data_IF_649803095757
#
_entry.id   IF_649803095757
#
_cell.length_a   1.000
_cell.length_b   1.000
_cell.length_c   1.000
_cell.angle_alpha   90.00
_cell.angle_beta   90.00
_cell.angle_gamma   90.00
#
_symmetry.space_group_name_H-M   'P 1'
#
loop_
_entity.id
_entity.type
_entity.pdbx_description
1 polymer ?
#
# COMPACT_ATOMS: atom_id res chain seq x y z
N UNK A 1 -21.53 -0.23 2.42
CA UNK A 1 -20.14 -0.27 3.66
C UNK A 1 -20.23 -1.29 4.35
N UNK A 2 -19.43 -1.78 4.39
CA UNK A 2 -19.46 -3.02 5.25
C UNK A 2 -19.35 -2.47 6.31
N UNK A 3 -19.98 -3.35 7.85
CA UNK A 3 -20.20 -2.90 9.05
C UNK A 3 -19.91 -3.63 10.06
N UNK A 4 -19.22 -4.76 9.70
CA UNK A 4 -18.17 -5.04 10.45
C UNK A 4 -16.37 -5.54 10.16
N UNK A 5 -15.76 -3.85 10.30
CA UNK A 5 -14.44 -4.14 10.14
C UNK A 5 -13.90 -4.75 10.90
N UNK A 6 -12.66 -5.38 10.49
CA UNK A 6 -11.34 -6.09 10.85
C UNK A 6 -10.53 -4.87 12.09
N UNK A 7 -10.22 -5.32 12.85
CA UNK A 7 -8.97 -4.48 13.78
C UNK A 7 -7.94 -4.52 12.63
N UNK A 8 -6.91 -3.67 12.58
CA UNK A 8 -6.01 -3.72 11.18
C UNK A 8 -5.02 -4.72 11.55
N UNK A 9 -4.67 -4.77 12.93
CA UNK A 9 -3.70 -6.52 13.09
C UNK A 9 -4.40 -7.48 12.49
N UNK A 10 -5.56 -7.56 12.85
CA UNK A 10 -6.30 -8.65 12.85
C UNK A 10 -6.19 -8.67 11.00
N UNK A 11 -7.09 -7.68 10.31
CA UNK A 11 -7.03 -7.73 8.97
C UNK A 11 -5.29 -8.57 8.30
N UNK A 12 -4.01 -8.12 8.99
CA UNK A 12 -3.22 -8.31 8.60
C UNK A 12 -2.47 -9.53 8.64
N UNK A 13 -3.13 -10.32 10.16
CA UNK A 13 -2.77 -11.47 10.05
C UNK A 13 -3.33 -12.57 9.70
N UNK A 14 -4.55 -11.89 8.66
CA UNK A 14 -5.63 -12.51 8.17
C UNK A 14 -5.02 -13.12 6.71
N UNK A 15 -4.39 -12.02 6.15
CA UNK A 15 -4.00 -12.04 4.93
C UNK A 15 -2.46 -12.69 4.79
N UNK A 16 -1.26 -12.75 5.90
CA UNK A 16 -0.66 -13.54 6.24
C UNK A 16 -0.64 -14.83 6.78
N UNK A 17 -1.66 -15.35 7.00
CA UNK A 17 -2.31 -17.06 7.40
C UNK A 17 -2.41 -17.36 5.97
N UNK A 18 -3.60 -16.77 5.02
CA UNK A 18 -3.71 -17.19 3.41
C UNK A 18 -2.07 -16.83 2.58
N UNK A 19 -1.06 -16.59 3.26
CA UNK A 19 0.15 -16.85 2.54
C UNK A 19 0.13 -15.60 1.28
N UNK A 20 -0.47 -14.15 2.14
CA UNK A 20 -0.52 -12.80 0.98
C UNK A 20 0.39 -11.90 1.99
N UNK A 21 0.66 -11.11 1.12
CA UNK A 21 1.53 -9.86 0.93
C UNK A 21 0.63 -8.88 2.21
N UNK A 22 0.95 -8.19 3.20
CA UNK A 22 -0.23 -7.00 3.77
C UNK A 22 0.10 -5.93 3.14
N UNK A 23 -0.27 -4.99 2.22
CA UNK A 23 0.07 -4.06 2.08
C UNK A 23 -1.12 -2.70 2.54
N UNK A 24 -0.37 -1.36 3.19
CA UNK A 24 -1.36 -0.69 4.05
C UNK A 24 -1.75 0.59 2.72
N UNK A 25 -3.28 -0.18 1.69
CA UNK A 25 -3.59 0.83 1.03
C UNK A 25 -3.69 2.84 1.03
N UNK A 26 -3.34 3.51 0.50
CA UNK A 26 -3.73 4.56 0.44
C UNK A 26 -3.64 5.29 2.13
N UNK A 27 -2.18 5.35 2.22
CA UNK A 27 -2.42 5.83 4.33
C UNK A 27 -2.29 6.85 3.99
N UNK A 28 -3.06 7.60 4.90
CA UNK A 28 -3.47 9.33 5.40
C UNK A 28 -2.16 9.67 5.93
N UNK A 29 -1.45 11.17 5.06
CA UNK A 29 0.07 11.25 5.72
C UNK A 29 -0.19 11.47 7.34
N UNK A 30 -1.05 11.71 7.84
CA UNK A 30 -0.98 12.47 9.39
C UNK A 30 -0.99 11.29 10.35
N UNK A 31 -1.44 10.23 9.95
CA UNK A 31 -1.71 8.88 10.52
C UNK A 31 -0.19 7.81 10.36
N UNK A 32 0.57 7.89 9.16
CA UNK A 32 1.51 7.17 8.75
C UNK A 32 2.74 7.32 10.35
N UNK A 33 3.42 8.29 10.74
CA UNK A 33 4.14 7.59 11.97
C UNK A 33 3.69 7.57 12.97
N UNK A 34 2.30 7.54 13.29
CA UNK A 34 1.85 7.16 14.50
C UNK A 34 1.30 5.63 14.70
N UNK A 35 0.76 5.47 13.59
CA UNK A 35 0.23 3.78 13.21
C UNK A 35 1.52 2.85 12.75
N UNK A 36 2.31 3.37 11.68
CA UNK A 36 3.37 2.29 11.40
C UNK A 36 4.03 1.37 12.04
N UNK A 37 4.62 2.25 13.13
CA UNK A 37 5.07 1.07 14.26
C UNK A 37 4.27 0.15 14.95
N UNK A 38 2.48 0.00 15.04
CA UNK A 38 1.71 -1.09 15.31
C UNK A 38 1.59 -1.85 14.55
N UNK A 39 1.23 -1.14 13.26
CA UNK A 39 1.19 -2.12 11.83
C UNK A 39 2.11 -2.83 11.62
N UNK A 40 3.57 -2.21 12.16
CA UNK A 40 4.78 -3.57 11.38
C UNK A 40 4.77 -4.15 12.77
N UNK A 41 4.65 -4.22 14.03
CA UNK A 41 4.49 -5.42 15.24
C UNK A 41 3.49 -6.19 15.00
N UNK A 42 2.18 -6.22 13.86
CA UNK A 42 1.45 -7.01 13.60
C UNK A 42 1.39 -7.80 12.17
N UNK A 43 3.07 -7.17 11.34
CA UNK A 43 3.11 -7.98 10.07
C UNK A 43 3.17 -7.41 9.28
N UNK A 44 2.70 -6.00 8.96
CA UNK A 44 2.40 -5.26 7.91
C UNK A 44 3.65 -5.36 6.96
N UNK A 45 3.96 -5.68 5.68
CA UNK A 45 5.38 -5.99 4.94
C UNK A 45 5.29 -4.36 3.29
N UNK A 46 4.48 -3.70 3.76
CA UNK A 46 4.40 -3.03 2.85
C UNK A 46 3.38 -1.79 2.66
N UNK A 47 3.46 -0.56 1.97
CA UNK A 47 2.63 0.62 1.67
C UNK A 47 2.22 0.95 0.08
N UNK A 48 0.95 1.43 0.03
CA UNK A 48 0.87 2.45 -1.29
C UNK A 48 1.11 3.21 -1.41
N UNK A 49 2.46 3.64 -2.35
CA UNK A 49 3.10 4.53 -2.24
C UNK A 49 3.17 5.16 -3.60
N UNK A 50 2.80 4.53 -4.44
CA UNK A 50 2.20 5.18 -6.00
C UNK A 50 0.78 5.32 -6.25
N UNK A 51 0.21 6.84 -6.37
CA UNK A 51 -1.40 6.41 -6.69
C UNK A 51 -1.22 8.01 -7.54
N UNK A 52 -2.41 7.97 -8.36
CA UNK A 52 -2.95 8.88 -8.98
C UNK A 52 -3.17 10.19 -7.87
N UNK A 53 -2.81 11.79 -8.81
CA UNK A 53 -2.76 12.45 -8.15
C UNK A 53 -1.63 12.46 -6.37
N UNK A 54 -1.12 12.17 -6.21
CA UNK A 54 -0.04 12.14 -4.91
C UNK A 54 0.75 12.99 -5.27
N UNK A 55 1.09 13.82 -4.35
CA UNK A 55 2.15 14.83 -4.27
C UNK A 55 3.84 14.43 -4.45
N UNK A 56 4.30 15.09 -5.13
CA UNK A 56 6.52 14.17 -5.37
C UNK A 56 6.59 14.21 -4.13
N UNK A 57 6.25 15.18 -3.11
CA UNK A 57 6.99 15.02 -1.59
C UNK A 57 6.01 14.06 -1.08
N UNK A 58 4.91 13.71 -1.06
CA UNK A 58 3.96 12.33 -0.69
C UNK A 58 5.03 11.26 -1.00
N UNK A 59 5.27 10.95 -2.38
CA UNK A 59 5.52 9.66 -2.60
C UNK A 59 7.19 9.60 -2.25
N UNK A 60 8.07 10.79 -2.22
CA UNK A 60 9.45 10.94 -1.65
C UNK A 60 9.34 10.56 -0.21
N UNK A 61 8.39 10.74 0.41
CA UNK A 61 8.27 10.43 2.03
C UNK A 61 8.10 9.05 2.14
N UNK A 62 6.79 8.51 1.61
CA UNK A 62 6.36 6.84 1.39
C UNK A 62 7.57 5.91 1.13
N UNK A 63 8.45 6.57 0.01
CA UNK A 63 9.89 5.59 -0.32
C UNK A 63 10.74 5.50 0.60
N UNK A 64 10.89 6.88 1.26
CA UNK A 64 11.79 6.68 2.10
C UNK A 64 11.70 6.21 3.54
N UNK A 65 10.42 6.13 3.88
CA UNK A 65 9.84 5.22 5.14
C UNK A 65 9.77 3.88 4.75
N UNK A 66 9.35 3.67 3.43
CA UNK A 66 9.59 2.31 2.90
C UNK A 66 11.11 1.38 2.78
N UNK A 67 12.29 1.98 3.25
CA UNK A 67 13.69 1.94 2.70
C UNK A 67 14.09 1.41 3.80
N UNK A 68 13.84 2.34 4.80
CA UNK A 68 14.18 3.03 6.49
C UNK A 68 13.57 1.26 7.02
N UNK A 69 12.53 0.91 6.58
CA UNK A 69 11.67 0.20 7.38
C UNK A 69 12.05 -1.45 6.89
N UNK A 70 12.73 -1.30 5.51
CA UNK A 70 12.43 -2.75 4.70
C UNK A 70 11.26 -3.09 4.34
N UNK A 71 10.32 -2.03 3.87
CA UNK A 71 9.08 -2.20 3.57
C UNK A 71 8.96 -2.30 1.96
N UNK A 72 8.01 -2.89 1.37
CA UNK A 72 7.86 -3.51 0.06
C UNK A 72 7.12 -2.07 -0.37
N UNK A 73 6.96 -1.70 -1.75
CA UNK A 73 6.30 -0.69 -2.23
C UNK A 73 5.12 -0.77 -3.59
N UNK A 74 4.01 -0.60 -3.11
CA UNK A 74 3.14 -0.62 -4.40
C UNK A 74 2.31 0.23 -4.79
N UNK A 75 1.53 0.52 -5.98
CA UNK A 75 0.97 1.16 -6.17
C UNK A 75 -0.10 0.86 -7.33
N UNK A 76 -1.60 1.44 -6.95
CA UNK A 76 -2.80 1.32 -7.58
C UNK A 76 -3.59 2.96 -8.12
N UNK A 77 -4.59 2.43 -9.20
CA UNK A 77 -4.89 3.19 -9.49
C UNK A 77 -6.43 3.84 -8.88
N UNK A 78 -6.78 2.83 -7.81
CA UNK A 78 -7.82 2.65 -7.25
C UNK A 78 -9.41 3.13 -8.02
N UNK A 79 -9.21 2.56 -9.05
CA UNK A 79 -10.08 2.75 -10.08
C UNK A 79 -11.51 1.92 -9.55
N UNK A 80 -13.15 2.91 -9.77
CA UNK A 80 -14.11 2.31 -9.54
C UNK A 80 -14.89 2.05 -10.84
N UNK A 81 -15.02 3.18 -11.86
CA UNK A 81 -15.24 3.08 -12.89
C UNK A 81 -15.34 4.51 -13.86
N UNK A 82 -15.97 4.07 -14.99
CA UNK A 82 -15.87 5.24 -16.01
C UNK A 82 -16.25 6.83 -15.66
N UNK A 83 -17.03 7.41 -15.03
CA UNK A 83 -17.52 7.76 -14.22
C UNK A 83 -16.84 8.79 -13.42
N UNK A 84 -15.94 8.68 -12.74
CA UNK A 84 -14.93 9.26 -12.05
C UNK A 84 -13.81 9.96 -12.97
N UNK A 85 -14.22 10.24 -14.55
CA UNK A 85 -13.21 10.93 -15.07
C UNK A 85 -11.82 10.34 -15.52
N UNK A 86 -11.24 9.03 -15.06
CA UNK A 86 -10.37 8.22 -15.59
C UNK A 86 -10.94 6.81 -15.83
N UNK A 87 -10.22 6.78 -17.26
CA UNK A 87 -10.44 5.45 -17.87
C UNK A 87 -9.03 4.23 -16.97
N UNK A 88 -9.95 3.14 -17.16
CA UNK A 88 -8.49 1.77 -16.51
C UNK A 88 -7.22 2.18 -17.36
N UNK A 89 -6.27 1.99 -16.64
CA UNK A 89 -4.74 2.15 -17.24
C UNK A 89 -4.22 3.52 -17.59
N UNK A 90 -5.19 4.55 -17.25
CA UNK A 90 -4.95 5.51 -17.43
C UNK A 90 -3.54 6.27 -16.30
N UNK A 91 -3.52 5.57 -14.94
CA UNK A 91 -2.31 5.41 -14.15
C UNK A 91 -1.92 3.86 -13.90
N UNK A 92 -0.39 3.91 -14.26
CA UNK A 92 0.35 2.56 -13.97
C UNK A 92 1.66 2.91 -13.16
N UNK A 93 1.98 1.93 -12.36
CA UNK A 93 3.15 2.08 -12.03
C UNK A 93 4.29 0.86 -13.08
N UNK A 94 5.39 1.34 -13.26
CA UNK A 94 6.40 0.54 -13.80
C UNK A 94 7.17 -0.31 -12.93
N UNK A 95 7.40 -1.97 -13.36
CA UNK A 95 7.61 -3.34 -12.78
C UNK A 95 8.64 -2.96 -11.65
N UNK A 96 9.69 -1.87 -12.29
CA UNK A 96 11.21 -1.42 -11.25
C UNK A 96 10.71 -0.94 -10.07
N UNK A 97 9.79 0.10 -9.94
CA UNK A 97 9.37 1.00 -9.11
C UNK A 97 8.64 0.07 -7.87
N UNK A 98 8.05 -0.99 -8.29
CA UNK A 98 7.23 -2.46 -7.75
C UNK A 98 8.52 -3.91 -7.54
N UNK A 99 9.50 -3.84 -8.13
CA UNK A 99 10.05 -4.56 -8.07
C UNK A 99 10.30 -6.01 -7.35
N UNK A 100 10.64 -5.71 -5.89
CA UNK A 100 10.85 -5.84 -4.34
C UNK A 100 9.33 -6.70 -4.29
N UNK A 101 8.15 -6.35 -4.59
CA UNK A 101 6.61 -6.70 -4.40
C UNK A 101 6.74 -8.05 -5.25
N UNK A 102 7.07 -7.36 -6.98
CA UNK A 102 6.87 -8.93 -7.40
C UNK A 102 7.39 -10.04 -7.31
N UNK A 103 9.18 -10.19 -7.10
CA UNK A 103 9.71 -10.65 -6.38
C UNK A 103 9.10 -11.56 -5.05
N UNK A 104 8.89 -11.04 -4.23
CA UNK A 104 8.07 -11.36 -3.00
C UNK A 104 6.66 -12.03 -3.54
N UNK A 105 5.82 -12.01 -4.49
CA UNK A 105 5.11 -12.69 -5.00
C UNK A 105 4.98 -13.23 -5.68
N UNK A 106 6.59 -13.59 -6.34
CA UNK A 106 7.29 -14.92 -7.33
C UNK A 106 6.65 -14.63 -8.75
N UNK A 107 6.78 -13.32 -9.20
CA UNK A 107 6.53 -12.53 -10.04
C UNK A 107 8.14 -12.26 -10.56
#
# INVERSE_FOLDING_TARGET
MPTNLLEPAAAINLVREAGGIPLWAHPPEELVDSLLPLLLEAGLRGLEVYRPRSKKTDVLRLESICKANGLLMSGGSDWHNPQHGRALGDFYVDAHEIEDLLHAGGL
#
